data_IF_112393731799
#
_entry.id   IF_112393731799
#
_cell.length_a   1.000
_cell.length_b   1.000
_cell.length_c   1.000
_cell.angle_alpha   90.00
_cell.angle_beta   90.00
_cell.angle_gamma   90.00
#
_symmetry.space_group_name_H-M   'P 1'
#
loop_
_entity.id
_entity.type
_entity.pdbx_description
1 polymer ?
#
# COMPACT_ATOMS: atom_id res chain seq x y z
N UNK A 1 18.73 0.49 -32.34
CA UNK A 1 18.93 1.70 -33.23
C UNK A 1 16.66 1.94 -33.17
N UNK A 2 16.07 1.22 -33.52
CA UNK A 2 14.67 0.86 -33.25
C UNK A 2 14.08 1.33 -32.05
N UNK A 3 14.92 1.30 -30.39
CA UNK A 3 14.24 2.03 -29.54
C UNK A 3 14.72 3.79 -29.08
N UNK A 4 15.71 4.07 -29.75
CA UNK A 4 16.14 5.61 -29.65
C UNK A 4 15.68 6.32 -30.70
N UNK A 5 14.64 5.62 -31.75
CA UNK A 5 13.47 6.06 -32.67
C UNK A 5 12.20 6.51 -31.90
N UNK A 6 11.76 5.97 -31.49
CA UNK A 6 10.62 5.39 -30.47
C UNK A 6 10.87 6.26 -29.29
N UNK A 7 12.14 6.68 -28.85
CA UNK A 7 12.52 7.66 -28.06
C UNK A 7 12.20 9.12 -28.03
N UNK A 8 12.32 9.31 -29.07
CA UNK A 8 12.64 10.80 -29.65
C UNK A 8 11.33 11.24 -30.33
N UNK A 9 10.37 9.25 -30.66
CA UNK A 9 9.05 10.55 -31.24
C UNK A 9 8.09 10.58 -29.96
N UNK A 10 8.59 9.58 -28.77
CA UNK A 10 7.45 10.35 -27.69
C UNK A 10 7.94 11.82 -27.29
N UNK A 11 9.52 12.37 -27.62
CA UNK A 11 9.34 13.86 -27.10
C UNK A 11 9.08 14.85 -28.29
N UNK A 12 8.42 14.45 -29.42
CA UNK A 12 8.10 14.98 -31.00
C UNK A 12 6.70 16.04 -30.04
N UNK A 13 6.10 15.87 -29.27
CA UNK A 13 4.83 17.07 -28.92
C UNK A 13 5.92 18.22 -28.03
N UNK A 14 6.53 17.78 -27.14
CA UNK A 14 7.44 19.15 -26.77
C UNK A 14 8.38 19.78 -27.64
N UNK A 15 8.41 19.49 -28.85
CA UNK A 15 9.77 20.37 -29.58
C UNK A 15 8.78 21.84 -30.27
N UNK A 16 7.58 21.46 -30.23
CA UNK A 16 6.69 22.38 -30.77
C UNK A 16 6.83 24.07 -29.63
N UNK A 17 6.47 23.56 -28.28
CA UNK A 17 6.30 24.58 -27.27
C UNK A 17 7.66 24.94 -26.81
N UNK A 18 9.02 24.17 -26.83
CA UNK A 18 10.42 24.53 -26.50
C UNK A 18 11.11 25.53 -27.77
N UNK A 19 10.69 25.16 -28.85
CA UNK A 19 10.98 26.15 -30.07
C UNK A 19 10.60 26.93 -30.08
N UNK A 20 8.96 27.79 -30.04
CA UNK A 20 8.16 28.54 -29.31
C UNK A 20 8.93 29.77 -27.93
N UNK A 21 9.53 28.82 -27.03
CA UNK A 21 10.11 29.61 -25.71
C UNK A 21 10.99 29.85 -26.24
N UNK A 22 12.20 29.45 -27.08
CA UNK A 22 13.99 29.49 -27.63
C UNK A 22 13.61 30.91 -28.05
N UNK A 23 12.29 30.64 -29.68
CA UNK A 23 12.21 31.79 -30.16
C UNK A 23 11.50 33.41 -29.42
N UNK A 24 11.21 33.03 -28.76
CA UNK A 24 10.85 34.39 -27.79
C UNK A 24 11.80 34.67 -26.44
N UNK A 25 12.55 33.88 -26.22
CA UNK A 25 13.61 34.59 -25.69
C UNK A 25 14.82 34.63 -26.71
N UNK A 26 14.96 33.95 -27.45
CA UNK A 26 15.87 34.77 -28.78
C UNK A 26 15.45 36.28 -29.10
N UNK A 27 14.05 37.02 -29.24
CA UNK A 27 13.61 38.18 -29.47
C UNK A 27 14.18 38.63 -27.92
N UNK A 28 13.74 38.22 -27.15
CA UNK A 28 13.78 39.38 -25.53
C UNK A 28 15.08 39.60 -25.63
N UNK A 29 16.37 38.93 -25.97
CA UNK A 29 17.21 38.94 -25.52
C UNK A 29 17.93 40.03 -27.04
N UNK A 30 17.70 39.80 -28.20
CA UNK A 30 17.74 40.91 -29.26
C UNK A 30 17.21 42.26 -28.89
N UNK A 31 16.45 42.05 -28.42
CA UNK A 31 15.27 43.39 -28.18
C UNK A 31 16.23 44.35 -26.66
N UNK A 32 16.76 43.55 -25.82
CA UNK A 32 17.16 44.13 -24.13
C UNK A 32 19.00 44.22 -24.79
N UNK A 33 19.37 43.70 -26.38
CA UNK A 33 21.11 44.08 -26.40
C UNK A 33 20.92 45.65 -27.57
N UNK A 34 19.60 45.83 -28.34
CA UNK A 34 19.38 47.23 -28.99
C UNK A 34 18.79 48.43 -28.10
N UNK A 35 18.02 47.83 -27.05
CA UNK A 35 18.37 49.40 -25.65
C UNK A 35 19.68 49.04 -25.03
N UNK A 36 19.81 48.52 -24.30
CA UNK A 36 20.88 48.05 -24.23
C UNK A 36 22.24 49.02 -24.98
N UNK A 37 22.56 48.91 -25.99
CA UNK A 37 23.43 49.35 -26.86
C UNK A 37 23.27 51.31 -27.35
N UNK A 38 21.94 51.48 -27.70
CA UNK A 38 21.37 52.91 -27.46
C UNK A 38 21.86 53.59 -25.69
N UNK A 39 21.25 53.19 -24.69
CA UNK A 39 21.54 53.78 -23.59
C UNK A 39 23.39 53.71 -23.66
N UNK A 40 24.02 52.93 -23.86
CA UNK A 40 25.41 53.22 -23.89
C UNK A 40 25.87 53.98 -24.47
N UNK A 41 25.25 54.66 -25.81
CA UNK A 41 25.53 55.73 -26.87
C UNK A 41 25.16 57.23 -26.67
N UNK A 42 23.41 57.22 -25.68
CA UNK A 42 22.92 58.01 -25.78
C UNK A 42 23.46 58.70 -24.44
N UNK A 43 23.93 57.82 -23.19
CA UNK A 43 23.83 58.68 -21.77
C UNK A 43 25.53 58.41 -21.57
N UNK A 44 26.68 59.48 -20.89
CA UNK A 44 27.53 58.94 -20.39
C UNK A 44 27.51 58.61 -19.54
N UNK A 45 27.76 57.11 -18.69
CA UNK A 45 27.89 56.39 -17.73
C UNK A 45 29.38 56.58 -17.35
N UNK A 46 28.81 56.35 -15.63
CA UNK A 46 30.12 56.17 -15.07
C UNK A 46 31.16 55.22 -15.07
N UNK A 47 32.18 55.24 -14.79
CA UNK A 47 33.09 54.38 -15.35
C UNK A 47 33.51 53.05 -14.56
N UNK A 48 32.23 53.49 -13.50
CA UNK A 48 32.15 51.80 -13.12
C UNK A 48 31.86 50.76 -14.04
N UNK A 49 30.79 50.93 -14.83
CA UNK A 49 30.18 50.02 -16.42
C UNK A 49 31.24 49.86 -16.89
N UNK A 50 32.39 50.58 -17.35
CA UNK A 50 33.66 49.93 -17.78
C UNK A 50 34.06 48.21 -17.82
N UNK A 51 34.12 48.37 -16.39
CA UNK A 51 34.86 47.16 -15.87
C UNK A 51 33.59 46.49 -15.60
N UNK A 52 32.76 46.37 -15.42
CA UNK A 52 31.17 45.46 -15.35
C UNK A 52 30.80 45.17 -16.68
N UNK A 53 31.12 45.78 -17.84
CA UNK A 53 30.93 45.65 -19.30
C UNK A 53 31.76 44.66 -19.79
N UNK A 54 32.90 44.59 -19.28
CA UNK A 54 34.71 43.82 -20.61
C UNK A 54 34.46 45.02 -21.09
N UNK A 55 34.84 46.38 -21.35
CA UNK A 55 34.85 46.97 -21.95
C UNK A 55 36.06 47.36 -22.64
N UNK A 56 37.16 46.79 -21.53
CA UNK A 56 38.65 46.54 -22.14
C UNK A 56 38.98 45.54 -22.92
N UNK A 57 38.00 44.73 -23.23
CA UNK A 57 37.77 43.32 -24.56
C UNK A 57 37.76 44.02 -26.09
N UNK A 58 38.33 43.18 -26.92
CA UNK A 58 37.75 44.04 -28.13
C UNK A 58 36.43 43.24 -28.13
N UNK A 59 35.46 43.99 -28.88
CA UNK A 59 34.19 43.76 -29.48
C UNK A 59 34.01 42.64 -29.77
N UNK A 60 34.85 41.86 -30.44
CA UNK A 60 34.73 40.65 -31.13
C UNK A 60 34.76 39.44 -29.83
N UNK A 61 35.81 39.81 -29.47
CA UNK A 61 36.31 38.51 -28.02
C UNK A 61 35.46 38.80 -26.93
N UNK A 62 34.88 39.84 -26.69
CA UNK A 62 33.71 39.88 -25.69
C UNK A 62 32.50 39.18 -25.92
N UNK A 63 31.96 39.44 -27.00
CA UNK A 63 31.06 39.01 -27.76
C UNK A 63 31.28 37.00 -28.16
N UNK A 64 32.28 36.58 -27.89
CA UNK A 64 32.63 35.51 -28.16
C UNK A 64 32.86 34.59 -26.67
N UNK A 65 33.51 35.50 -25.49
CA UNK A 65 33.46 35.12 -24.58
C UNK A 65 31.66 34.68 -23.84
N UNK A 66 31.25 35.83 -24.18
CA UNK A 66 29.58 35.79 -23.36
C UNK A 66 28.67 34.59 -24.71
N UNK A 67 29.34 34.26 -25.74
CA UNK A 67 28.86 32.95 -26.28
C UNK A 67 28.85 31.45 -25.86
N UNK A 68 30.38 31.86 -25.03
CA UNK A 68 30.90 30.49 -24.48
C UNK A 68 30.03 30.42 -23.63
N UNK A 69 30.23 31.34 -22.50
CA UNK A 69 29.74 31.06 -21.43
C UNK A 69 27.99 30.32 -21.82
N UNK A 70 27.52 30.85 -22.30
CA UNK A 70 25.78 30.61 -22.55
C UNK A 70 26.22 29.40 -23.50
N UNK A 71 26.69 28.70 -23.80
CA UNK A 71 26.82 27.17 -24.60
C UNK A 71 27.61 26.43 -23.15
N UNK A 72 28.16 26.61 -22.19
CA UNK A 72 28.94 26.47 -20.81
C UNK A 72 27.39 25.68 -20.40
N UNK A 73 26.46 26.75 -20.16
CA UNK A 73 25.34 26.53 -19.05
C UNK A 73 24.54 26.04 -19.76
N UNK A 74 24.05 25.87 -21.10
CA UNK A 74 23.26 25.43 -21.58
C UNK A 74 23.56 23.85 -21.80
N UNK A 75 24.95 23.37 -21.49
CA UNK A 75 25.61 22.03 -21.68
C UNK A 75 25.64 21.34 -19.83
N UNK A 76 25.84 22.29 -19.36
CA UNK A 76 25.67 22.09 -17.88
C UNK A 76 24.35 22.14 -17.47
N UNK A 77 22.86 22.19 -17.78
CA UNK A 77 21.88 22.17 -17.56
C UNK A 77 20.84 21.08 -18.28
N UNK A 78 21.64 20.52 -19.84
CA UNK A 78 20.92 19.37 -20.61
C UNK A 78 21.86 18.20 -19.53
N UNK A 79 23.08 18.65 -19.01
CA UNK A 79 23.81 17.26 -18.43
C UNK A 79 23.18 17.25 -17.08
N UNK A 80 23.00 17.74 -15.99
CA UNK A 80 21.91 17.93 -14.73
C UNK A 80 20.45 17.21 -14.99
N UNK A 81 20.09 17.82 -16.08
CA UNK A 81 18.81 17.02 -16.22
C UNK A 81 18.61 15.85 -16.98
N UNK A 82 19.63 14.93 -17.28
CA UNK A 82 19.98 13.84 -18.06
C UNK A 82 19.80 12.99 -16.60
N UNK A 83 20.36 12.90 -15.10
CA UNK A 83 20.31 12.20 -14.99
C UNK A 83 19.37 11.76 -13.91
N UNK A 84 18.21 12.77 -13.85
CA UNK A 84 17.18 13.55 -12.88
C UNK A 84 15.67 12.60 -13.68
N UNK A 85 15.86 12.29 -15.18
CA UNK A 85 14.58 12.59 -15.94
C UNK A 85 14.70 10.34 -16.20
N UNK A 86 13.93 9.70 -14.73
CA UNK A 86 14.11 8.48 -15.41
C UNK A 86 12.47 8.29 -15.13
N UNK A 87 12.30 8.10 -16.62
CA UNK A 87 10.74 8.14 -16.55
C UNK A 87 10.47 6.83 -15.85
N UNK A 88 9.22 5.86 -15.38
CA UNK A 88 8.79 4.73 -15.26
C UNK A 88 8.21 4.39 -16.07
N UNK A 89 8.44 3.12 -16.61
CA UNK A 89 7.60 2.59 -18.05
C UNK A 89 6.62 2.10 -17.75
N UNK A 90 5.32 2.93 -17.68
CA UNK A 90 3.84 2.21 -17.78
C UNK A 90 3.58 1.32 -18.93
N UNK A 91 3.71 0.29 -18.68
CA UNK A 91 3.40 -0.59 -19.81
C UNK A 91 1.76 -0.49 -19.68
N UNK A 92 1.24 0.08 -20.78
CA UNK A 92 -0.11 0.03 -21.18
C UNK A 92 -0.38 -1.00 -21.80
N UNK A 93 -1.09 -2.03 -21.51
CA UNK A 93 -2.47 -3.02 -22.03
C UNK A 93 -3.17 -2.28 -22.58
N UNK A 94 -3.21 -2.85 -23.95
CA UNK A 94 -4.44 -2.18 -24.86
C UNK A 94 -5.99 -2.77 -24.37
N UNK A 95 -6.72 -2.20 -24.07
CA UNK A 95 -8.08 -2.20 -24.21
C UNK A 95 -8.78 -0.60 -24.92
N UNK A 96 -8.69 -0.31 -26.06
CA UNK A 96 -9.64 0.99 -26.31
C UNK A 96 -11.05 0.53 -26.54
N UNK A 97 -11.86 0.88 -25.34
CA UNK A 97 -13.37 0.98 -25.08
C UNK A 97 -13.65 2.57 -24.53
N UNK A 98 -13.09 3.78 -24.95
CA UNK A 98 -13.20 5.33 -24.51
C UNK A 98 -15.20 4.66 -24.44
N UNK A 99 -15.22 4.21 -23.30
CA UNK A 99 -16.75 5.05 -22.95
C UNK A 99 -16.39 6.39 -22.40
N UNK A 100 -16.98 7.96 -22.52
CA UNK A 100 -16.61 8.61 -21.66
C UNK A 100 -18.12 8.80 -20.93
N UNK A 101 -17.63 8.33 -19.58
CA UNK A 101 -18.23 8.28 -18.39
C UNK A 101 -17.36 9.66 -17.85
N UNK A 102 -19.09 10.62 -17.62
CA UNK A 102 -18.10 12.00 -16.85
C UNK A 102 -18.51 11.52 -15.06
N UNK A 103 -16.60 10.86 -14.94
CA UNK A 103 -16.87 10.44 -13.16
C UNK A 103 -16.14 11.49 -12.88
N UNK A 104 -16.78 12.03 -11.39
CA UNK A 104 -16.40 12.29 -10.23
C UNK A 104 -15.17 12.16 -10.46
N UNK A 105 -14.10 13.55 -10.32
CA UNK A 105 -12.40 13.59 -9.48
C UNK A 105 -12.03 12.00 -9.26
N UNK A 106 -11.10 11.67 -10.06
CA UNK A 106 -10.33 10.88 -10.56
C UNK A 106 -8.93 10.44 -9.43
N UNK A 107 -9.39 10.95 -8.22
CA UNK A 107 -8.31 10.67 -7.02
C UNK A 107 -8.45 9.59 -6.37
N UNK A 108 -7.23 9.28 -6.12
CA UNK A 108 -6.67 8.52 -5.83
C UNK A 108 -7.28 7.94 -4.28
N UNK A 109 -7.76 6.27 -4.07
CA UNK A 109 -8.08 6.12 -2.52
C UNK A 109 -7.27 6.63 -1.65
N UNK A 110 -8.18 7.00 -0.88
CA UNK A 110 -7.37 7.19 0.74
C UNK A 110 -7.86 5.52 1.88
N UNK A 111 -6.90 5.05 2.35
CA UNK A 111 -7.24 3.63 2.92
C UNK A 111 -6.89 3.62 4.42
N UNK A 112 -7.67 3.00 5.17
CA UNK A 112 -7.07 3.05 6.76
C UNK A 112 -7.10 1.13 6.51
N UNK A 113 -6.06 0.58 7.19
CA UNK A 113 -5.55 -1.08 7.27
C UNK A 113 -5.28 -1.26 8.38
N UNK A 114 -6.19 -2.53 9.00
CA UNK A 114 -5.45 -2.91 10.08
C UNK A 114 -5.02 -4.69 9.83
N UNK A 115 -4.49 -4.43 10.28
CA UNK A 115 -3.34 -5.88 9.56
C UNK A 115 -2.44 -6.46 10.63
N UNK A 116 -1.48 -7.55 10.48
CA UNK A 116 -0.81 -7.96 11.48
C UNK A 116 0.69 -7.96 10.52
N UNK A 117 1.74 -7.71 11.63
CA UNK A 117 3.55 -7.52 11.16
C UNK A 117 3.69 -7.59 9.72
N UNK A 118 3.73 -9.24 9.51
CA UNK A 118 3.89 -9.53 7.95
C UNK A 118 3.29 -8.85 6.81
N UNK A 119 1.89 -9.03 7.33
CA UNK A 119 0.64 -8.58 5.93
C UNK A 119 0.43 -7.01 6.11
N UNK A 120 0.79 -6.66 6.62
CA UNK A 120 1.04 -4.79 7.00
C UNK A 120 2.26 -4.70 5.80
N UNK A 121 3.57 -4.74 5.72
CA UNK A 121 3.77 -4.99 4.83
C UNK A 121 4.23 -5.28 3.77
N UNK A 122 3.10 -6.04 2.93
CA UNK A 122 2.65 -6.71 2.31
C UNK A 122 1.83 -5.50 1.69
N UNK A 123 0.78 -5.11 2.17
CA UNK A 123 -0.18 -4.20 2.12
C UNK A 123 0.37 -2.80 2.08
N UNK A 124 1.81 -2.18 2.46
CA UNK A 124 2.66 -1.04 2.66
C UNK A 124 2.91 -0.91 0.87
N UNK A 125 3.23 -1.95 -0.01
CA UNK A 125 3.46 -1.69 -1.35
C UNK A 125 2.01 -0.70 -2.52
N UNK A 126 0.76 -0.88 -1.50
CA UNK A 126 -0.35 -0.32 -2.17
C UNK A 126 -0.31 1.57 -2.12
N UNK A 127 0.58 1.31 -1.15
CA UNK A 127 0.95 3.08 -0.98
C UNK A 127 1.25 4.01 -2.37
N UNK A 128 1.98 3.02 -3.24
CA UNK A 128 2.07 3.84 -4.82
C UNK A 128 0.96 4.27 -5.54
N UNK A 129 -0.25 3.80 -4.73
CA UNK A 129 -1.52 3.45 -5.58
C UNK A 129 -2.78 4.58 -4.83
N UNK A 130 -2.43 4.99 -3.89
CA UNK A 130 -2.97 5.55 -3.18
C UNK A 130 -3.06 7.23 -2.90
N UNK A 131 -3.93 8.02 -2.84
CA UNK A 131 -3.76 9.55 -1.93
C UNK A 131 -2.95 8.95 -0.41
N UNK A 132 -3.70 8.15 0.07
CA UNK A 132 -3.11 8.02 1.86
C UNK A 132 -3.32 6.78 2.37
N UNK A 133 -2.18 6.41 3.01
CA UNK A 133 -2.94 5.13 3.59
C UNK A 133 -2.15 4.98 5.14
N UNK A 134 -3.20 4.65 5.46
CA UNK A 134 -3.16 4.64 7.51
C UNK A 134 -3.51 3.15 7.91
N UNK A 135 -2.02 2.59 8.56
CA UNK A 135 -1.77 1.67 8.89
C UNK A 135 -1.95 1.41 10.32
N UNK A 136 -2.87 0.84 10.59
CA UNK A 136 -3.62 0.57 12.25
C UNK A 136 -2.73 -0.63 12.95
N UNK A 137 -1.84 -0.53 13.77
CA UNK A 137 -0.77 -1.60 14.25
C UNK A 137 -2.10 -2.89 15.26
N UNK A 138 -1.08 -4.31 15.03
CA UNK A 138 -1.62 -4.55 16.51
C UNK A 138 -1.60 -3.87 17.99
N UNK A 139 -2.54 -4.32 18.41
CA UNK A 139 -2.47 -3.46 19.68
C UNK A 139 -1.27 -4.05 20.72
N UNK A 140 -0.55 -4.80 20.31
CA UNK A 140 0.70 -5.13 20.96
C UNK A 140 1.47 -5.28 19.95
N UNK A 141 1.75 -4.98 19.16
CA UNK A 141 3.08 -5.16 18.61
C UNK A 141 4.34 -3.15 18.45
N UNK A 142 5.17 -3.24 18.62
CA UNK A 142 5.91 -1.92 19.03
C UNK A 142 5.89 -1.45 17.22
N UNK A 143 5.08 -0.12 17.09
CA UNK A 143 4.98 0.79 16.24
C UNK A 143 5.94 1.43 15.52
N UNK A 144 7.80 1.13 16.27
CA UNK A 144 8.84 1.16 15.65
C UNK A 144 9.48 0.47 14.66
N UNK A 145 8.98 -0.59 14.64
CA UNK A 145 9.37 -2.36 13.77
C UNK A 145 9.08 -1.62 12.25
N UNK A 146 7.20 -1.09 12.15
CA UNK A 146 6.96 -0.63 11.11
C UNK A 146 7.62 0.78 10.62
N UNK A 147 7.69 1.36 11.16
CA UNK A 147 8.76 2.65 10.77
C UNK A 147 9.90 2.61 10.14
N UNK A 148 10.70 1.60 10.93
CA UNK A 148 12.16 1.10 10.29
C UNK A 148 11.84 0.53 9.31
N UNK A 149 11.29 -0.39 8.80
CA UNK A 149 10.73 -1.32 7.38
C UNK A 149 9.71 -0.58 6.85
N UNK A 150 9.15 0.94 6.74
CA UNK A 150 9.02 1.92 5.85
C UNK A 150 10.07 2.44 5.00
N UNK A 151 11.24 3.47 5.89
CA UNK A 151 11.71 3.96 5.78
C UNK A 151 12.87 3.23 4.64
N UNK A 152 12.73 1.93 4.67
CA UNK A 152 13.82 0.75 3.31
C UNK A 152 13.57 0.68 2.24
N UNK A 153 11.99 0.83 2.24
CA UNK A 153 10.90 0.45 1.27
C UNK A 153 10.69 2.28 0.80
N UNK A 154 10.85 3.32 1.22
CA UNK A 154 10.37 4.67 0.71
C UNK A 154 8.77 4.66 0.54
N UNK A 155 8.06 4.37 1.26
CA UNK A 155 6.63 3.99 1.53
C UNK A 155 6.34 5.67 1.91
N UNK A 156 6.12 6.70 1.14
CA UNK A 156 5.94 8.13 1.87
C UNK A 156 4.89 7.91 1.87
N UNK A 157 3.65 7.73 1.35
CA UNK A 157 2.02 7.94 1.44
C UNK A 157 1.70 7.09 2.51
N UNK A 158 2.43 6.51 3.56
CA UNK A 158 1.89 5.18 4.51
C UNK A 158 2.40 5.41 5.78
N UNK A 159 1.91 5.93 6.55
CA UNK A 159 1.74 6.24 7.74
C UNK A 159 1.04 5.24 8.98
N UNK A 160 1.85 4.36 10.04
CA UNK A 160 1.84 3.91 11.08
C UNK A 160 1.63 4.26 12.12
N UNK A 161 0.18 3.80 12.64
CA UNK A 161 -0.62 4.44 13.97
C UNK A 161 -0.59 3.56 14.95
N UNK A 162 -0.30 3.63 16.08
CA UNK A 162 -0.59 2.78 17.49
C UNK A 162 -2.22 3.09 17.54
N UNK A 163 -3.08 2.01 17.94
CA UNK A 163 -4.98 2.29 18.31
C UNK A 163 -4.76 3.45 19.54
N UNK A 164 -3.79 2.88 20.06
CA UNK A 164 -3.79 3.22 21.45
C UNK A 164 -2.23 4.28 21.72
N UNK A 165 -2.04 4.96 22.74
CA UNK A 165 -1.05 5.25 23.63
C UNK A 165 -0.72 4.46 24.60
N UNK A 166 -1.67 3.76 25.26
CA UNK A 166 -1.46 3.21 26.41
C UNK A 166 -1.53 1.46 26.49
N UNK A 167 -0.56 0.77 27.27
CA UNK A 167 -0.34 -0.54 27.13
C UNK A 167 -1.63 -1.33 27.21
N UNK A 168 -1.89 -2.08 26.63
CA UNK A 168 -3.11 -2.97 26.26
C UNK A 168 -2.46 -4.30 26.57
N UNK A 169 -2.93 -5.46 27.40
CA UNK A 169 -2.99 -6.56 27.65
C UNK A 169 -4.52 -7.21 26.49
N UNK A 170 -3.73 -8.32 25.58
CA UNK A 170 -4.50 -9.00 25.29
C UNK A 170 -4.71 -10.49 25.83
N UNK A 171 -6.15 -10.42 26.23
CA UNK A 171 -6.10 -11.99 27.14
C UNK A 171 -6.81 -13.36 25.87
N UNK A 172 -6.32 -14.35 25.76
CA UNK A 172 -7.39 -15.36 24.84
C UNK A 172 -7.96 -16.46 26.39
N UNK A 173 -9.29 -16.39 26.17
CA UNK A 173 -10.35 -17.56 26.90
C UNK A 173 -10.13 -19.01 26.02
N UNK A 174 -9.18 -20.12 26.61
CA UNK A 174 -9.73 -20.92 25.66
C UNK A 174 -10.54 -22.00 26.04
N UNK A 175 -11.13 -23.18 25.03
CA UNK A 175 -11.98 -23.97 25.95
C UNK A 175 -12.41 -25.03 27.11
N UNK A 176 -11.20 -24.63 27.50
CA UNK A 176 -11.33 -25.22 29.31
C UNK A 176 -11.69 -24.07 30.21
N UNK A 177 -12.15 -22.79 29.49
CA UNK A 177 -12.11 -21.63 30.45
C UNK A 177 -10.53 -20.71 31.21
N UNK A 178 -9.63 -21.32 30.29
CA UNK A 178 -8.31 -20.99 31.19
C UNK A 178 -7.89 -19.44 30.03
N UNK A 179 -7.44 -19.13 31.12
CA UNK A 179 -6.79 -17.33 30.52
C UNK A 179 -5.55 -17.21 30.07
N UNK A 180 -5.11 -17.19 29.02
CA UNK A 180 -3.89 -17.25 28.56
C UNK A 180 -3.43 -16.07 27.61
N UNK A 181 -2.12 -15.48 27.29
CA UNK A 181 -2.16 -14.41 27.17
C UNK A 181 -1.17 -15.25 25.56
N UNK A 182 -1.23 -14.40 24.14
CA UNK A 182 -0.66 -14.60 23.19
C UNK A 182 0.96 -15.36 22.99
N UNK A 183 2.04 -14.57 24.12
CA UNK A 183 2.99 -14.95 24.29
C UNK A 183 3.23 -16.15 25.15
N UNK A 184 2.09 -16.40 25.56
CA UNK A 184 2.34 -17.56 26.59
C UNK A 184 2.14 -18.62 25.71
N UNK A 185 1.22 -18.64 24.52
CA UNK A 185 0.82 -19.86 23.65
C UNK A 185 1.68 -20.25 22.42
N UNK A 186 2.96 -19.52 22.36
CA UNK A 186 3.81 -19.22 21.15
C UNK A 186 4.51 -21.14 21.05
N UNK A 187 3.82 -21.15 20.27
CA UNK A 187 3.94 -22.79 19.24
C UNK A 187 4.42 -24.04 19.75
N UNK A 188 5.06 -24.13 21.29
CA UNK A 188 5.60 -25.05 21.49
C UNK A 188 5.25 -25.31 23.00
N UNK A 189 4.63 -24.72 23.55
CA UNK A 189 3.79 -25.46 24.59
C UNK A 189 3.01 -26.27 24.33
N UNK A 190 3.09 -27.47 24.54
CA UNK A 190 2.56 -29.06 24.45
C UNK A 190 0.59 -28.76 25.65
N UNK A 191 1.23 -27.69 26.88
CA UNK A 191 -0.06 -27.42 27.83
C UNK A 191 -1.15 -27.12 26.62
N UNK A 192 -0.93 -26.66 26.10
CA UNK A 192 -1.92 -25.69 24.92
C UNK A 192 -1.74 -26.25 23.52
N UNK A 193 -1.48 -26.89 23.23
CA UNK A 193 -1.04 -27.59 21.88
C UNK A 193 -2.65 -27.88 20.97
N UNK A 194 -3.51 -28.52 21.90
CA UNK A 194 -4.94 -28.96 21.89
C UNK A 194 -5.73 -28.04 21.86
N UNK A 195 -5.50 -26.46 22.44
CA UNK A 195 -6.08 -26.07 22.92
C UNK A 195 -7.15 -25.04 21.78
N UNK A 196 -8.01 -24.23 22.01
CA UNK A 196 -8.59 -23.68 21.13
C UNK A 196 -9.28 -22.44 21.20
N UNK A 197 -9.05 -21.60 21.11
CA UNK A 197 -9.74 -19.83 21.58
C UNK A 197 -11.28 -19.92 21.21
N UNK A 198 -11.62 -19.62 22.23
CA UNK A 198 -13.08 -19.39 22.21
C UNK A 198 -13.84 -18.01 22.22
N UNK A 199 -13.01 -17.31 23.39
CA UNK A 199 -12.95 -15.56 23.54
C UNK A 199 -12.24 -15.06 23.39
N UNK A 200 -11.52 -13.83 23.51
CA UNK A 200 -10.88 -12.77 23.64
C UNK A 200 -11.16 -11.17 23.94
N UNK A 201 -9.91 -10.99 25.01
CA UNK A 201 -10.41 -9.56 25.85
C UNK A 201 -8.92 -9.04 25.89
N UNK A 202 -9.56 -7.39 25.97
CA UNK A 202 -8.51 -6.57 26.63
C UNK A 202 -8.50 -6.14 27.76
N UNK A 203 -7.33 -6.13 28.16
CA UNK A 203 -6.81 -5.55 29.60
C UNK A 203 -6.05 -4.55 29.61
N UNK A 204 -6.37 -2.93 29.90
CA UNK A 204 -5.80 -2.10 29.99
C UNK A 204 -4.76 -2.06 31.19
N UNK A 205 -3.84 -2.16 30.72
CA UNK A 205 -2.47 -2.49 32.23
C UNK A 205 -2.67 -1.46 32.81
N UNK A 206 -3.41 0.04 32.64
CA UNK A 206 -3.26 0.87 33.43
C UNK A 206 -4.26 1.29 34.44
N UNK A 207 -5.51 0.71 34.34
CA UNK A 207 -6.56 0.52 34.90
C UNK A 207 -7.79 1.76 34.70
N UNK A 208 -6.82 2.61 33.54
CA UNK A 208 -7.49 3.84 32.79
C UNK A 208 -8.79 3.65 31.82
N UNK A 209 -9.72 4.59 31.42
CA UNK A 209 -10.38 3.99 30.22
C UNK A 209 -9.52 4.10 29.20
N UNK A 210 -9.94 2.99 28.53
CA UNK A 210 -8.95 3.19 27.41
C UNK A 210 -8.99 4.48 25.99
N UNK A 211 -8.09 4.98 26.05
CA UNK A 211 -8.07 6.09 24.51
C UNK A 211 -7.64 5.75 23.07
N UNK A 212 -8.25 6.44 21.99
CA UNK A 212 -7.71 5.84 21.06
C UNK A 212 -7.17 7.05 20.35
N UNK A 213 -6.44 6.59 19.79
CA UNK A 213 -5.41 7.67 18.97
C UNK A 213 -6.34 8.56 18.24
N UNK A 214 -6.50 9.77 18.37
CA UNK A 214 -7.05 10.34 16.88
C UNK A 214 -6.91 10.02 15.96
N UNK A 215 -5.45 9.53 15.46
CA UNK A 215 -5.49 9.48 13.99
C UNK A 215 -5.82 8.31 13.24
N UNK A 216 -6.20 7.44 13.96
CA UNK A 216 -6.64 6.35 14.09
C UNK A 216 -8.20 6.68 13.78
N UNK A 217 -9.38 6.77 14.52
CA UNK A 217 -10.34 7.62 14.42
C UNK A 217 -10.42 8.45 12.85
N UNK A 218 -9.51 9.30 12.67
CA UNK A 218 -9.80 10.35 11.90
C UNK A 218 -9.43 9.46 10.16
N UNK A 219 -8.40 8.45 10.51
CA UNK A 219 -8.19 7.59 9.62
C UNK A 219 -9.45 6.91 8.66
N UNK A 220 -10.16 5.94 10.04
CA UNK A 220 -11.29 5.43 9.67
C UNK A 220 -12.36 6.20 8.98
N UNK A 221 -12.60 7.62 9.47
CA UNK A 221 -13.32 7.81 9.48
C UNK A 221 -13.25 9.22 7.77
N UNK A 222 -12.15 9.11 7.26
CA UNK A 222 -12.11 9.59 6.24
C UNK A 222 -11.73 8.74 4.90
N UNK A 223 -11.49 7.60 5.19
CA UNK A 223 -11.20 6.20 4.24
C UNK A 223 -12.25 6.02 3.35
N UNK A 224 -11.73 5.97 2.08
CA UNK A 224 -12.88 5.45 0.91
C UNK A 224 -12.88 3.86 1.23
N UNK A 225 -11.69 2.92 1.88
CA UNK A 225 -11.88 1.85 2.03
C UNK A 225 -11.25 1.06 3.35
N UNK A 226 -11.86 0.28 4.02
CA UNK A 226 -10.92 -0.35 5.29
C UNK A 226 -10.69 -1.39 5.25
N UNK A 227 -9.31 -1.54 5.00
CA UNK A 227 -8.52 -2.80 4.51
C UNK A 227 -8.65 -3.67 6.15
N UNK A 228 -8.85 -5.02 6.55
CA UNK A 228 -8.87 -5.74 7.16
C UNK A 228 -8.11 -6.68 7.13
N UNK A 229 -7.04 -7.34 7.41
CA UNK A 229 -5.56 -8.30 7.34
C UNK A 229 -4.87 -7.92 5.76
N UNK A 230 -4.28 -9.13 5.36
CA UNK A 230 -3.62 -10.37 6.13
C UNK A 230 -3.26 -9.78 6.71
N UNK A 231 -3.58 -11.50 7.92
CA UNK A 231 -2.93 -10.98 9.57
C UNK A 231 -3.59 -12.13 10.32
N UNK A 232 -3.17 -12.55 11.73
CA UNK A 232 -3.63 -13.59 12.49
C UNK A 232 -4.80 -12.79 12.58
N UNK A 233 -5.97 -13.53 12.72
CA UNK A 233 -7.21 -13.36 13.15
C UNK A 233 -7.43 -12.50 14.36
N UNK A 234 -6.96 -13.53 15.27
CA UNK A 234 -7.44 -13.23 16.94
C UNK A 234 -6.42 -12.09 17.12
N UNK A 235 -4.89 -12.55 17.09
CA UNK A 235 -4.02 -11.84 17.21
C UNK A 235 -4.01 -10.19 16.57
N UNK A 236 -4.15 -10.09 15.33
CA UNK A 236 -3.57 -9.27 14.49
C UNK A 236 -5.13 -7.95 14.86
N UNK A 237 -6.29 -8.75 13.84
CA UNK A 237 -7.63 -7.80 13.33
C UNK A 237 -7.91 -7.51 14.76
N UNK A 238 -9.04 -8.58 15.60
CA UNK A 238 -9.77 -8.67 16.39
C UNK A 238 -9.42 -8.02 17.77
N UNK A 239 -8.03 -8.20 18.15
CA UNK A 239 -7.90 -7.00 18.96
C UNK A 239 -7.63 -5.73 19.05
N UNK A 240 -7.76 -5.01 17.73
CA UNK A 240 -7.86 -3.61 17.55
C UNK A 240 -9.62 -3.37 17.69
N UNK A 241 -10.85 -4.43 16.90
CA UNK A 241 -11.83 -4.39 17.00
C UNK A 241 -12.69 -4.51 18.27
N UNK A 242 -12.07 -4.96 19.46
CA UNK A 242 -12.67 -4.93 20.66
C UNK A 242 -12.09 -3.52 21.37
N UNK A 243 -11.64 -2.65 21.04
CA UNK A 243 -11.35 -1.01 21.35
C UNK A 243 -12.92 -0.37 21.14
N UNK A 244 -13.45 0.13 22.17
CA UNK A 244 -14.96 0.43 21.34
C UNK A 244 -14.99 1.63 20.52
N UNK A 245 -14.05 2.52 20.99
CA UNK A 245 -14.24 3.54 19.61
C UNK A 245 -13.85 3.26 18.27
N UNK A 246 -12.79 2.39 18.45
CA UNK A 246 -12.22 1.34 16.63
C UNK A 246 -13.43 1.12 16.41
N UNK A 247 -14.27 0.10 17.41
CA UNK A 247 -15.40 -0.46 16.81
C UNK A 247 -16.43 0.25 16.40
N UNK A 248 -16.99 1.03 16.90
CA UNK A 248 -17.66 2.33 16.45
C UNK A 248 -17.68 3.25 15.24
N UNK A 249 -16.53 3.75 15.25
CA UNK A 249 -15.65 4.13 14.04
C UNK A 249 -16.14 3.38 12.94
N UNK A 250 -15.52 2.23 12.67
CA UNK A 250 -15.22 1.04 11.89
C UNK A 250 -17.08 0.76 11.18
N UNK A 251 -17.84 0.51 12.07
CA UNK A 251 -19.17 0.57 12.17
C UNK A 251 -19.83 1.42 11.70
N UNK A 252 -19.55 2.89 11.97
CA UNK A 252 -20.24 3.99 11.20
C UNK A 252 -20.05 4.35 10.11
N UNK A 253 -17.93 4.02 10.04
CA UNK A 253 -17.68 4.27 8.26
C UNK A 253 -18.48 3.79 7.16
N UNK A 254 -18.69 4.96 6.33
CA UNK A 254 -18.92 4.70 4.89
C UNK A 254 -18.28 4.06 3.88
N UNK A 255 -16.91 3.81 4.42
CA UNK A 255 -15.65 3.31 3.36
C UNK A 255 -16.47 1.67 3.24
N UNK A 256 -15.85 1.35 2.33
CA UNK A 256 -15.57 0.42 2.00
C UNK A 256 -15.00 -1.02 2.31
N UNK A 257 -15.48 -1.93 3.41
CA UNK A 257 -14.75 -3.12 4.30
C UNK A 257 -14.64 -3.95 3.53
N UNK A 258 -13.15 -4.28 2.99
CA UNK A 258 -12.92 -5.17 2.52
C UNK A 258 -11.57 -6.21 3.70
N UNK A 259 -12.03 -7.46 3.62
CA UNK A 259 -11.35 -8.67 4.09
C UNK A 259 -10.52 -9.57 3.40
N UNK A 260 -9.57 -9.32 3.68
CA UNK A 260 -8.25 -10.29 3.17
C UNK A 260 -8.23 -11.49 4.08
N UNK A 261 -8.70 -12.31 3.62
CA UNK A 261 -9.20 -13.72 4.95
C UNK A 261 -7.44 -14.68 4.84
N UNK A 262 -7.11 -15.25 5.72
CA UNK A 262 -5.72 -15.75 5.76
C UNK A 262 -5.98 -17.19 5.02
N UNK A 263 -4.50 -17.03 4.50
CA UNK A 263 -3.91 -18.53 3.35
C UNK A 263 -4.61 -19.49 3.73
N UNK A 264 -3.85 -20.24 5.55
CA UNK A 264 -3.74 -21.13 6.36
C UNK A 264 -4.32 -20.86 7.49
N UNK A 265 -4.95 -21.92 7.96
CA UNK A 265 -5.51 -21.62 9.25
C UNK A 265 -4.55 -22.04 10.63
N UNK A 266 -4.33 -21.27 11.68
CA UNK A 266 -3.38 -21.47 12.96
C UNK A 266 -3.91 -22.22 13.70
N UNK A 267 -3.06 -23.26 14.22
CA UNK A 267 -3.31 -24.05 15.28
C UNK A 267 -4.03 -23.49 16.21
N UNK A 268 -4.84 -23.65 17.18
CA UNK A 268 -5.52 -23.50 18.29
C UNK A 268 -6.03 -22.09 18.27
N UNK A 269 -6.00 -21.25 17.11
CA UNK A 269 -6.68 -20.43 16.70
C UNK A 269 -8.14 -20.48 15.65
N UNK A 270 -7.31 -20.50 15.07
CA UNK A 270 -8.91 -20.45 13.42
C UNK A 270 -8.57 -21.90 12.73
N UNK A 271 -8.33 -23.36 13.90
CA UNK A 271 -8.17 -24.49 13.61
C UNK A 271 -9.56 -24.78 12.86
N UNK A 272 -9.33 -25.73 11.95
CA UNK A 272 -10.71 -25.77 11.43
C UNK A 272 -11.46 -24.91 10.79
N UNK A 273 -11.53 -23.75 11.12
CA UNK A 273 -12.00 -22.39 10.18
C UNK A 273 -12.59 -22.60 8.60
N UNK A 274 -13.61 -22.41 8.01
CA UNK A 274 -13.95 -21.25 6.78
C UNK A 274 -13.92 -20.09 6.86
N UNK A 275 -14.05 -19.46 5.10
CA UNK A 275 -14.20 -18.41 5.29
C UNK A 275 -15.37 -17.34 6.38
N UNK A 276 -16.71 -18.51 5.94
CA UNK A 276 -17.79 -18.22 6.91
C UNK A 276 -17.26 -17.70 8.02
N UNK A 277 -16.54 -18.75 9.62
CA UNK A 277 -16.30 -18.63 10.56
C UNK A 277 -15.41 -17.47 10.46
N UNK A 278 -14.60 -17.16 9.73
CA UNK A 278 -13.86 -16.20 9.75
C UNK A 278 -14.78 -15.01 9.91
N UNK A 279 -15.37 -14.32 8.61
CA UNK A 279 -16.31 -13.55 8.82
C UNK A 279 -17.24 -13.07 10.09
N UNK A 280 -17.91 -14.38 10.57
CA UNK A 280 -18.61 -14.56 11.82
C UNK A 280 -17.85 -13.99 12.68
N UNK A 281 -16.52 -14.59 12.95
CA UNK A 281 -15.75 -13.48 14.35
C UNK A 281 -15.73 -11.96 13.90
N UNK A 282 -15.31 -11.59 12.60
CA UNK A 282 -15.23 -10.08 12.82
C UNK A 282 -16.79 -9.66 12.91
N UNK A 283 -17.89 -10.27 12.56
CA UNK A 283 -19.19 -9.99 12.77
C UNK A 283 -19.57 -9.85 14.56
N UNK A 284 -19.09 -10.87 15.17
CA UNK A 284 -18.66 -10.89 16.67
C UNK A 284 -18.56 -10.11 17.02
N UNK A 285 -16.94 -9.62 17.47
CA UNK A 285 -16.25 -8.47 17.57
C UNK A 285 -16.58 -7.35 17.11
N UNK A 286 -16.78 -7.39 15.71
CA UNK A 286 -16.58 -5.87 15.17
C UNK A 286 -18.16 -5.36 15.59
N UNK A 287 -18.98 -6.09 15.26
CA UNK A 287 -20.36 -5.84 14.61
C UNK A 287 -20.98 -5.71 13.68
N UNK A 288 -20.56 -5.69 12.20
CA UNK A 288 -20.10 -5.27 11.33
C UNK A 288 -19.66 -6.76 10.15
N UNK A 289 -20.26 -6.77 8.85
CA UNK A 289 -19.77 -7.64 8.26
C UNK A 289 -18.83 -6.94 7.03
N UNK A 290 -18.06 -7.56 6.76
CA UNK A 290 -17.32 -7.16 5.72
C UNK A 290 -18.30 -6.84 4.38
N UNK A 291 -17.68 -5.61 3.27
CA UNK A 291 -18.92 -5.88 2.47
C UNK A 291 -18.26 -6.76 1.27
N UNK A 292 -16.84 -6.95 1.46
CA UNK A 292 -15.95 -8.10 0.83
C UNK A 292 -15.05 -8.98 1.44
N UNK A 293 -15.05 -9.90 0.75
CA UNK A 293 -13.65 -10.85 1.56
C UNK A 293 -13.09 -11.19 0.43
N UNK A 294 -11.81 -11.07 0.48
CA UNK A 294 -10.56 -11.71 -0.62
C UNK A 294 -10.29 -13.22 -0.03
N UNK A 295 -10.25 -13.99 -1.02
CA UNK A 295 -10.16 -15.31 -0.32
C UNK A 295 -9.35 -15.84 -1.68
N UNK A 296 -8.11 -16.73 -1.43
CA UNK A 296 -7.21 -17.47 -2.34
C UNK A 296 -7.30 -18.57 -3.09
N UNK A 297 -8.24 -18.12 -4.72
CA UNK A 297 -8.60 -19.68 -5.17
C UNK A 297 -7.73 -20.84 -5.65
N UNK A 298 -6.11 -20.39 -5.71
CA UNK A 298 -5.54 -20.70 -5.87
C UNK A 298 -5.38 -22.51 -4.90
N UNK A 299 -5.44 -23.63 -5.71
CA UNK A 299 -5.09 -24.27 -4.70
C UNK A 299 -4.04 -25.02 -4.34
N UNK A 300 -3.19 -25.16 -3.32
CA UNK A 300 -2.50 -25.14 -2.51
C UNK A 300 -1.09 -26.38 -3.55
N UNK A 301 -0.32 -26.54 -3.56
CA UNK A 301 0.68 -27.38 -3.78
C UNK A 301 0.58 -28.65 -2.80
N UNK A 302 0.29 -30.41 -3.52
CA UNK A 302 0.06 -31.33 -2.13
C UNK A 302 2.13 -31.39 -1.42
N UNK A 303 2.79 -31.00 -2.10
CA UNK A 303 3.97 -30.80 -1.16
C UNK A 303 4.36 -29.40 0.35
N UNK A 304 3.74 -28.78 -0.51
CA UNK A 304 3.16 -27.13 0.50
C UNK A 304 2.80 -27.81 1.19
N UNK A 305 1.56 -28.18 1.21
CA UNK A 305 0.19 -28.51 1.90
C UNK A 305 0.60 -29.75 3.10
N UNK A 306 1.64 -30.67 2.72
CA UNK A 306 2.35 -31.47 3.36
C UNK A 306 3.22 -30.95 4.69
N UNK A 307 3.71 -30.03 4.13
CA UNK A 307 4.60 -28.63 4.96
C UNK A 307 3.46 -28.45 6.29
N UNK A 308 2.95 -27.99 5.73
CA UNK A 308 1.63 -26.71 6.60
C UNK A 308 0.68 -28.20 7.71
N UNK A 309 0.79 -28.91 6.89
CA UNK A 309 -0.26 -29.93 7.69
C UNK A 309 0.32 -30.73 8.83
N UNK A 310 1.84 -30.53 8.43
CA UNK A 310 2.87 -31.47 9.56
C UNK A 310 2.81 -30.74 10.80
N UNK A 311 2.44 -28.85 10.70
CA UNK A 311 1.74 -27.85 11.75
C UNK A 311 0.96 -28.06 12.10
N UNK A 312 -0.02 -28.99 11.99
CA UNK A 312 -1.48 -28.77 12.06
C UNK A 312 -2.25 -27.45 11.23
N UNK A 313 -1.59 -26.92 10.11
CA UNK A 313 -2.46 -25.67 9.28
C UNK A 313 -2.82 -26.64 7.86
N UNK A 314 -4.21 -26.01 8.00
CA UNK A 314 -4.88 -26.53 6.80
C UNK A 314 -5.69 -24.87 5.82
N UNK A 315 -5.16 -25.50 4.44
CA UNK A 315 -5.12 -24.19 3.69
C UNK A 315 -7.29 -23.56 4.12
N UNK A 316 -7.25 -22.19 3.93
CA UNK A 316 -8.92 -22.07 3.91
C UNK A 316 -9.46 -21.68 3.01
N UNK A 317 -10.68 -22.45 2.69
CA UNK A 317 -11.77 -22.38 1.54
C UNK A 317 -12.97 -22.15 1.95
N UNK A 318 -13.49 -21.54 0.69
CA UNK A 318 -15.11 -21.96 0.85
C UNK A 318 -15.50 -23.16 1.47
N UNK A 319 -16.35 -23.56 2.11
CA UNK A 319 -16.98 -24.64 2.38
C UNK A 319 -18.44 -25.06 1.48
N UNK A 320 -18.34 -26.39 0.98
CA UNK A 320 -19.43 -26.75 0.13
C UNK A 320 -21.19 -26.17 0.37
N UNK A 321 -21.32 -25.91 1.47
CA UNK A 321 -22.88 -25.26 2.00
C UNK A 321 -22.34 -24.16 2.18
N UNK A 322 -21.16 -23.14 2.04
CA UNK A 322 -21.48 -21.70 1.74
C UNK A 322 -21.42 -21.46 -0.08
N UNK A 323 -21.54 -22.07 -0.90
CA UNK A 323 -22.01 -22.43 -2.01
C UNK A 323 -23.01 -22.32 -2.27
N UNK A 324 -23.93 -23.28 -1.64
CA UNK A 324 -25.25 -23.11 -1.72
C UNK A 324 -26.64 -22.37 -0.96
N UNK A 325 -26.18 -22.12 -0.11
CA UNK A 325 -26.71 -20.85 0.56
C UNK A 325 -26.95 -19.20 0.01
N UNK A 326 -26.64 -18.93 -1.74
CA UNK A 326 -25.73 -18.05 -1.95
C UNK A 326 -26.03 -17.32 -3.38
N UNK A 327 -27.01 -18.19 -3.99
CA UNK A 327 -27.54 -17.98 -5.39
C UNK A 327 -28.13 -16.56 -5.40
N UNK A 328 -27.49 -15.08 -5.64
CA UNK A 328 -28.13 -13.93 -5.77
C UNK A 328 -28.50 -13.96 -7.35
N UNK A 329 -29.27 -13.98 -7.79
CA UNK A 329 -29.67 -14.01 -9.06
C UNK A 329 -29.75 -12.29 -9.84
N UNK A 330 -28.69 -11.61 -9.97
CA UNK A 330 -28.27 -10.36 -10.26
C UNK A 330 -28.87 -10.45 -11.71
N UNK A 331 -29.70 -9.66 -11.67
CA UNK A 331 -30.60 -8.53 -13.19
C UNK A 331 -30.33 -7.69 -13.60
N UNK A 332 -28.87 -7.93 -13.85
CA UNK A 332 -28.67 -6.98 -14.77
C UNK A 332 -26.66 -7.08 -15.17
N UNK A 333 -26.46 -7.15 -16.34
CA UNK A 333 -25.16 -7.48 -16.97
C UNK A 333 -23.73 -7.82 -16.42
N UNK A 334 -23.61 -9.33 -16.41
CA UNK A 334 -21.65 -9.91 -16.74
C UNK A 334 -22.77 -11.01 -15.54
N UNK A 335 -22.55 -12.30 -16.18
CA UNK A 335 -22.69 -13.43 -15.53
C UNK A 335 -21.64 -14.08 -15.25
N UNK A 336 -21.90 -13.79 -13.42
CA UNK A 336 -21.28 -14.34 -12.62
C UNK A 336 -22.24 -14.36 -10.81
N UNK A 337 -22.47 -15.29 -10.08
CA UNK A 337 -23.34 -15.18 -9.36
C UNK A 337 -21.93 -15.10 -7.98
N UNK A 338 -22.59 -13.59 -7.96
CA UNK A 338 -21.19 -13.39 -6.57
C UNK A 338 -21.79 -14.42 -5.44
N UNK A 339 -20.99 -15.01 -4.59
CA UNK A 339 -21.19 -15.45 -3.45
C UNK A 339 -21.04 -14.43 -2.05
N UNK A 340 -22.32 -14.56 -1.27
CA UNK A 340 -22.50 -14.16 -0.14
C UNK A 340 -22.38 -15.07 0.51
N UNK A 341 -21.40 -14.52 1.45
CA UNK A 341 -21.18 -15.30 3.08
C UNK A 341 -21.62 -14.63 4.37
N UNK A 342 -22.54 -14.96 5.15
CA UNK A 342 -22.56 -13.71 6.09
C UNK A 342 -22.89 -12.28 5.87
N UNK A 343 -23.46 -12.07 4.43
CA UNK A 343 -23.59 -10.52 4.44
C UNK A 343 -22.45 -10.45 3.63
N UNK A 344 -21.68 -11.07 3.74
CA UNK A 344 -20.36 -10.53 3.02
C UNK A 344 -20.29 -11.22 1.56
N UNK A 345 -19.83 -9.88 0.07
CA UNK A 345 -19.35 -10.90 -1.01
C UNK A 345 -17.70 -11.16 -0.87
N UNK A 346 -18.36 -12.25 -1.09
CA UNK A 346 -16.65 -13.43 -1.76
C UNK A 346 -16.62 -13.22 -2.86
N UNK A 347 -14.85 -12.95 -2.93
CA UNK A 347 -14.33 -13.04 -4.24
C UNK A 347 -13.17 -13.53 -4.51
N UNK A 348 -13.01 -14.87 -5.08
CA UNK A 348 -11.87 -16.02 -5.24
C UNK A 348 -10.83 -15.76 -6.17
N UNK A 349 -9.87 -15.17 -6.19
CA UNK A 349 -8.92 -15.12 -6.60
C UNK A 349 -7.85 -15.00 -6.19
N UNK A 350 -6.42 -14.90 -7.39
CA UNK A 350 -5.12 -15.66 -7.23
C UNK A 350 -4.54 -14.90 -5.86
N UNK A 351 -4.19 -14.74 -4.78
CA UNK A 351 -3.28 -13.97 -4.08
C UNK A 351 -2.07 -13.94 -3.37
N UNK A 352 -1.46 -15.25 -3.63
CA UNK A 352 -0.58 -15.89 -3.02
C UNK A 352 0.42 -16.23 -4.03
N UNK A 353 1.71 -16.63 -3.46
CA UNK A 353 2.83 -17.14 -4.13
C UNK A 353 3.92 -18.02 -2.60
N UNK A 354 3.99 -18.91 -3.93
CA UNK A 354 5.38 -19.59 -2.43
C UNK A 354 6.39 -18.78 -2.63
N UNK A 355 7.17 -18.65 -1.57
CA UNK A 355 8.36 -18.03 -1.51
C UNK A 355 9.56 -19.03 -0.68
N UNK A 356 10.62 -19.00 -1.38
CA UNK A 356 11.86 -20.02 -0.78
C UNK A 356 12.32 -18.97 0.74
N UNK A 357 12.03 -19.66 1.91
CA UNK A 357 12.82 -18.65 2.78
C UNK A 357 13.62 -19.23 3.67
N UNK A 358 14.67 -18.71 3.88
CA UNK A 358 15.74 -19.58 4.92
C UNK A 358 15.71 -19.17 6.11
N UNK A 359 14.76 -20.04 7.04
CA UNK A 359 14.59 -19.77 8.56
C UNK A 359 15.90 -21.00 9.28
N UNK A 360 16.25 -19.92 10.17
CA UNK A 360 17.11 -20.67 10.93
C UNK A 360 16.72 -22.03 11.80
N UNK A 361 17.56 -22.86 11.99
CA UNK A 361 16.94 -23.85 12.72
C UNK A 361 16.77 -23.91 14.12
N UNK A 362 15.77 -23.98 14.81
CA UNK A 362 15.48 -23.34 16.00
C UNK A 362 16.62 -24.32 17.28
N UNK A 363 16.75 -25.53 16.55
CA UNK A 363 17.58 -26.86 17.35
C UNK A 363 18.92 -26.36 17.43
N UNK A 364 19.68 -25.34 16.07
CA UNK A 364 21.06 -25.68 15.31
C UNK A 364 20.90 -24.02 14.59
N UNK A 365 21.38 -23.16 15.20
CA UNK A 365 21.22 -21.59 15.19
C UNK A 365 22.11 -22.02 14.03
N UNK A 366 23.33 -22.50 13.41
CA UNK A 366 24.35 -22.42 12.44
C UNK A 366 23.92 -23.25 11.23
N UNK A 367 23.09 -23.93 11.51
CA UNK A 367 21.48 -24.22 9.99
C UNK A 367 20.17 -23.61 9.61
N UNK A 368 20.99 -23.03 8.10
CA UNK A 368 19.83 -22.55 7.90
C UNK A 368 18.74 -23.97 7.45
N UNK A 369 17.58 -23.76 7.38
CA UNK A 369 16.73 -24.84 6.49
C UNK A 369 15.75 -23.70 5.74
N UNK A 370 16.35 -24.10 4.22
CA UNK A 370 15.10 -23.42 3.24
C UNK A 370 14.13 -24.08 3.38
N UNK A 371 12.79 -23.51 3.58
CA UNK A 371 11.42 -23.53 4.16
C UNK A 371 10.77 -23.40 2.60
N UNK A 372 9.51 -23.86 1.76
CA UNK A 372 9.08 -23.05 1.08
C UNK A 372 7.82 -22.82 2.21
N UNK A 373 7.14 -21.52 1.85
CA UNK A 373 6.49 -20.86 3.17
C UNK A 373 5.51 -20.03 1.68
N UNK A 374 4.17 -20.19 1.63
CA UNK A 374 2.82 -19.73 1.23
C UNK A 374 3.04 -17.91 2.04
N UNK A 375 2.83 -17.14 1.49
CA UNK A 375 2.37 -15.66 1.41
C UNK A 375 1.58 -15.00 0.30
N UNK A 376 1.25 -14.31 1.29
CA UNK A 376 0.11 -13.24 0.22
C UNK A 376 1.10 -12.19 -0.76
N UNK A 377 1.03 -12.14 -1.60
CA UNK A 377 1.66 -11.70 -2.93
C UNK A 377 1.13 -10.26 -2.97
N UNK A 378 1.61 -9.00 -2.66
CA UNK A 378 1.90 -7.78 -2.90
C UNK A 378 0.93 -7.05 -4.15
N UNK A 379 1.79 -7.92 -5.16
CA UNK A 379 0.72 -7.12 -6.52
C UNK A 379 -0.28 -7.57 -6.65
N UNK A 380 -0.72 -8.98 -6.46
CA UNK A 380 -1.88 -9.36 -6.76
C UNK A 380 -3.13 -8.82 -5.62
N UNK A 381 -2.50 -9.36 -4.55
CA UNK A 381 -3.68 -8.66 -3.68
C UNK A 381 -3.55 -6.82 -3.85
N UNK A 382 -3.11 -6.47 -4.22
CA UNK A 382 -3.09 -4.52 -4.69
C UNK A 382 -3.73 -4.87 -6.23
N UNK A 383 -4.12 -5.68 -6.49
CA UNK A 383 -4.20 -5.65 -8.17
C UNK A 383 -6.46 -6.07 -7.75
N UNK A 384 -6.29 -7.27 -6.85
CA UNK A 384 -7.42 -7.20 -6.27
C UNK A 384 -8.21 -6.30 -5.87
N UNK A 385 -7.73 -5.38 -4.67
CA UNK A 385 -8.32 -4.62 -4.05
C UNK A 385 -8.78 -3.41 -5.02
N UNK A 386 -8.01 -3.10 -6.09
CA UNK A 386 -7.85 -2.13 -6.85
C UNK A 386 -9.69 -2.43 -7.47
N UNK A 387 -9.57 -3.92 -8.24
CA UNK A 387 -10.93 -4.05 -8.81
C UNK A 387 -12.02 -4.09 -7.92
N UNK A 388 -11.96 -4.39 -6.88
CA UNK A 388 -13.45 -3.91 -5.97
C UNK A 388 -13.67 -2.33 -5.86
N UNK A 389 -12.54 -1.68 -5.41
CA UNK A 389 -12.47 -0.15 -5.30
C UNK A 389 -13.69 0.58 -6.88
N UNK A 390 -13.18 -0.27 -8.11
CA UNK A 390 -13.08 0.12 -9.06
C UNK A 390 -15.69 -0.42 -9.56
N UNK A 391 -15.42 -1.62 -8.45
CA UNK A 391 -16.71 -2.50 -8.94
C UNK A 391 -17.89 -1.39 -8.31
N UNK A 392 -17.88 -0.17 -7.54
CA UNK A 392 -18.74 0.32 -7.15
C UNK A 392 -18.16 2.04 -7.36
N UNK A 393 -17.89 2.32 -8.25
CA UNK A 393 -17.76 3.33 -8.43
C UNK A 393 -18.56 4.10 -9.50
#
# INVERSE_FOLDING_TARGET
MLSIRRRLATLAHLIKPLALAFVGVAILALGLGYILAELYTTLKLPNIFYYLTLQFIPQFWRGALFLAAGVGTLTAGIWTLSDKVVIPIVGQSQTEEVLLDYRRTDRAPRLAVLSGGPGMLVLASLGRNVEAMTCITPVQDPVEYYYRASSMFQFEKVVFVVPTPQPIQVTFVLDNGERVRPSDRVTHNEQYADRSVVDVQLDSLSGDMLHVTRQTVDAIASADAIILGPGSLFESIIPNLLIPEVRQALANSRAKKIYICSIMTEPGLTSGFTVGDHVRQIVRYGGFAPDYVLVNAQRVDAEVQRIYAAAHQMPVYLAPEEYEETIVQGNDRGAGSDVVVEGAVVVETDLATAVVQMTASLEDPGKSRTVRVLRHDPDKVSAAIQALLRRGR
#
